data_IF_961925379174
#
_entry.id   IF_961925379174
#
_cell.length_a   1.000
_cell.length_b   1.000
_cell.length_c   1.000
_cell.angle_alpha   90.00
_cell.angle_beta   90.00
_cell.angle_gamma   90.00
#
_symmetry.space_group_name_H-M   'P 1'
#
loop_
_entity.id
_entity.type
_entity.pdbx_description
1 polymer ?
#
# COMPACT_ATOMS: atom_id res chain seq x y z
N UNK A 1 -0.91 10.73 15.53
CA UNK A 1 -0.96 9.13 15.52
C UNK A 1 -0.67 9.86 13.72
N UNK A 2 0.13 9.21 13.61
CA UNK A 2 1.47 9.31 12.27
C UNK A 2 0.96 8.38 11.36
N UNK A 3 0.22 8.75 10.43
CA UNK A 3 -0.03 7.32 8.72
C UNK A 3 0.23 7.71 7.88
N UNK A 4 1.38 6.73 7.02
CA UNK A 4 1.60 6.69 5.87
C UNK A 4 0.14 6.36 4.88
N UNK A 5 0.29 7.37 3.92
CA UNK A 5 -1.27 6.78 3.09
C UNK A 5 -1.11 6.46 1.51
N UNK A 6 -1.18 5.66 1.00
CA UNK A 6 -1.11 5.39 -0.81
C UNK A 6 -3.21 5.72 -1.09
N UNK A 7 -3.46 6.73 -2.08
CA UNK A 7 -4.40 6.54 -2.46
C UNK A 7 -4.44 6.62 -3.83
N UNK A 8 -5.66 6.04 -4.44
CA UNK A 8 -5.93 5.74 -5.79
C UNK A 8 -4.66 4.43 -6.15
N UNK A 9 -4.43 3.78 -5.29
CA UNK A 9 -3.49 2.64 -5.85
C UNK A 9 -4.01 1.62 -7.02
N UNK A 10 -4.08 2.05 -8.13
CA UNK A 10 -4.05 1.31 -9.11
C UNK A 10 -3.83 0.19 -9.87
N UNK A 11 -4.00 -1.24 -9.22
CA UNK A 11 -3.12 -2.35 -9.59
C UNK A 11 -3.38 -3.18 -10.98
N UNK A 12 -3.11 -3.82 -11.85
CA UNK A 12 -3.95 -4.60 -12.99
C UNK A 12 -3.69 -6.25 -12.39
N UNK A 13 -4.50 -6.72 -11.46
CA UNK A 13 -4.69 -8.46 -10.84
C UNK A 13 -5.67 -8.77 -11.79
N UNK A 14 -5.94 -10.37 -11.51
CA UNK A 14 -6.82 -11.46 -11.89
C UNK A 14 -7.59 -11.62 -10.60
N UNK A 15 -8.60 -11.11 -10.24
CA UNK A 15 -8.89 -11.40 -9.08
C UNK A 15 -10.35 -11.41 -9.30
N UNK A 16 -11.24 -12.60 -8.74
CA UNK A 16 -12.66 -12.84 -8.97
C UNK A 16 -12.99 -14.34 -8.11
N UNK A 17 -14.45 -14.37 -7.94
CA UNK A 17 -14.88 -15.51 -7.41
C UNK A 17 -15.34 -17.27 -8.34
N UNK A 18 -15.75 -16.06 -9.63
CA UNK A 18 -15.82 -16.91 -10.94
C UNK A 18 -14.45 -17.14 -11.77
N UNK A 19 -14.70 -18.48 -12.01
CA UNK A 19 -13.67 -18.81 -13.13
C UNK A 19 -13.43 -17.64 -14.35
N UNK A 20 -14.44 -16.87 -14.74
CA UNK A 20 -14.38 -15.90 -15.77
C UNK A 20 -13.72 -14.65 -15.50
N UNK A 21 -14.25 -14.17 -14.35
CA UNK A 21 -13.22 -13.09 -13.77
C UNK A 21 -11.92 -13.60 -13.42
N UNK A 22 -11.32 -14.84 -13.46
CA UNK A 22 -9.85 -15.58 -13.00
C UNK A 22 -9.13 -15.37 -14.18
N UNK A 23 -9.66 -15.55 -15.70
CA UNK A 23 -9.46 -15.17 -16.83
C UNK A 23 -9.20 -13.77 -17.83
N UNK A 24 -9.27 -12.72 -16.93
CA UNK A 24 -9.45 -11.27 -17.44
C UNK A 24 -8.74 -10.87 -16.63
N UNK A 25 -7.72 -9.54 -16.75
CA UNK A 25 -7.30 -9.04 -16.24
C UNK A 25 -8.03 -7.59 -15.70
N UNK A 26 -8.34 -7.40 -14.43
CA UNK A 26 -9.02 -6.18 -13.98
C UNK A 26 -8.09 -5.33 -12.95
N UNK A 27 -8.58 -3.82 -13.29
CA UNK A 27 -7.74 -3.20 -12.66
C UNK A 27 -8.60 -2.96 -11.49
N UNK A 28 -8.04 -2.90 -10.24
CA UNK A 28 -8.17 -2.70 -8.55
C UNK A 28 -8.03 -1.35 -8.02
N UNK A 29 -8.79 -0.99 -7.61
CA UNK A 29 -8.13 0.53 -6.73
C UNK A 29 -8.37 0.52 -5.59
N UNK A 30 -7.49 0.90 -5.12
CA UNK A 30 -7.20 0.34 -3.33
C UNK A 30 -6.23 1.64 -2.97
N UNK A 31 -7.05 1.62 -1.68
CA UNK A 31 -6.65 3.02 -0.64
C UNK A 31 -5.80 2.52 0.84
N UNK A 32 -4.37 3.03 0.66
CA UNK A 32 -3.52 2.25 1.96
C UNK A 32 -3.22 2.81 3.07
N UNK A 33 -4.13 2.37 4.56
CA UNK A 33 -3.67 3.42 5.38
C UNK A 33 -2.34 2.52 5.99
N UNK A 34 -1.56 2.91 6.43
CA UNK A 34 -0.15 2.03 7.31
C UNK A 34 0.02 2.75 8.74
N UNK A 35 -0.74 2.23 9.49
CA UNK A 35 0.23 3.22 10.81
C UNK A 35 1.34 3.01 11.09
N UNK A 36 2.27 4.50 11.43
CA UNK A 36 3.40 4.30 11.89
C UNK A 36 3.78 3.70 13.45
N UNK A 37 4.73 3.05 13.47
CA UNK A 37 4.93 2.03 14.27
C UNK A 37 5.77 2.74 15.58
N UNK A 38 6.40 3.80 15.19
CA UNK A 38 6.75 4.71 15.94
C UNK A 38 7.34 6.21 15.49
N UNK A 39 7.22 7.26 16.06
CA UNK A 39 7.80 8.58 15.94
C UNK A 39 9.52 8.87 15.50
N UNK A 40 10.24 7.94 16.11
CA UNK A 40 11.57 7.93 16.10
C UNK A 40 12.29 8.80 14.43
N UNK A 41 11.63 8.34 13.28
CA UNK A 41 12.06 8.75 12.19
C UNK A 41 11.59 9.95 11.78
N UNK A 42 11.08 10.72 12.62
CA UNK A 42 10.91 12.18 12.86
C UNK A 42 12.19 12.68 13.67
N UNK A 43 12.75 12.43 14.08
CA UNK A 43 13.85 12.75 14.95
C UNK A 43 15.17 12.05 14.70
N UNK A 44 15.54 11.12 14.05
CA UNK A 44 16.76 10.41 13.74
C UNK A 44 17.02 11.10 11.78
N UNK A 45 15.80 12.00 11.32
CA UNK A 45 16.39 11.90 10.14
C UNK A 45 16.83 11.10 8.81
N UNK A 46 17.18 9.56 9.74
CA UNK A 46 16.90 8.66 8.96
C UNK A 46 16.08 7.68 8.12
N UNK A 47 16.61 7.59 7.19
CA UNK A 47 15.77 6.79 6.22
C UNK A 47 15.62 5.53 6.23
N UNK A 48 16.31 4.81 7.15
CA UNK A 48 16.59 3.50 7.63
C UNK A 48 15.31 3.29 8.70
N UNK A 49 15.09 4.09 9.54
CA UNK A 49 13.98 4.45 10.64
C UNK A 49 12.98 4.61 10.21
N UNK A 50 12.34 4.84 8.83
CA UNK A 50 11.13 4.78 8.41
C UNK A 50 10.66 3.83 7.86
N UNK A 51 9.11 3.69 7.89
CA UNK A 51 8.96 2.46 6.70
C UNK A 51 8.77 2.59 5.31
N UNK A 52 9.00 2.27 5.08
CA UNK A 52 9.86 1.96 3.67
C UNK A 52 8.53 1.37 2.46
N UNK A 53 7.81 2.15 2.14
CA UNK A 53 5.90 1.91 1.16
C UNK A 53 6.50 1.49 -0.45
N UNK A 54 7.46 1.55 -0.56
CA UNK A 54 7.71 1.37 -2.25
C UNK A 54 8.84 0.18 -2.07
N UNK A 55 9.12 -0.57 -1.11
CA UNK A 55 9.76 -1.84 -1.47
C UNK A 55 8.83 -3.10 -1.77
#
# INVERSE_FOLDING_TARGET
MDIIFINDLRVQTRIGVYAWERAMSQTIRMDLEIGVPSAKPFHSGDYSDALDYAA
#
